data_IF_024330881065
#
_entry.id   IF_024330881065
#
_cell.length_a   1.000
_cell.length_b   1.000
_cell.length_c   1.000
_cell.angle_alpha   90.00
_cell.angle_beta   90.00
_cell.angle_gamma   90.00
#
_symmetry.space_group_name_H-M   'P 1'
#
loop_
_entity.id
_entity.type
_entity.pdbx_description
1 polymer ?
#
# COMPACT_ATOMS: atom_id res chain seq x y z
N UNK A 1 -45.12 17.71 13.28
CA UNK A 1 -45.74 16.38 12.88
C UNK A 1 -43.84 15.93 12.46
N UNK A 2 -43.54 14.60 12.58
CA UNK A 2 -43.55 13.38 12.71
C UNK A 2 -42.63 13.07 13.87
N UNK A 3 -42.66 12.30 15.43
CA UNK A 3 -41.87 12.02 15.94
C UNK A 3 -41.70 10.49 15.66
N UNK A 4 -40.47 9.46 16.35
CA UNK A 4 -40.27 7.99 16.38
C UNK A 4 -39.63 7.26 15.17
N UNK A 5 -39.07 6.42 14.68
CA UNK A 5 -39.25 5.46 16.22
C UNK A 5 -36.80 5.70 16.56
N UNK A 6 -36.72 5.03 18.02
CA UNK A 6 -35.81 4.25 17.68
C UNK A 6 -36.06 2.53 17.72
N UNK A 7 -35.31 2.12 17.02
CA UNK A 7 -35.61 0.70 16.98
C UNK A 7 -33.98 -0.37 17.10
N UNK A 8 -33.86 -0.93 18.19
CA UNK A 8 -32.94 -1.86 18.96
C UNK A 8 -32.56 -3.24 18.05
N UNK A 9 -31.32 -3.64 18.16
CA UNK A 9 -30.94 -4.68 18.52
C UNK A 9 -31.54 -5.80 17.67
N UNK A 10 -31.60 -6.37 17.16
CA UNK A 10 -31.46 -8.04 16.39
C UNK A 10 -29.54 -8.81 16.18
N UNK A 11 -29.63 -9.69 17.21
CA UNK A 11 -28.67 -10.81 17.22
C UNK A 11 -28.96 -11.86 16.97
N UNK A 12 -28.42 -12.08 15.20
CA UNK A 12 -29.31 -13.63 14.82
C UNK A 12 -27.63 -14.16 14.22
N UNK A 13 -27.34 -15.04 15.51
CA UNK A 13 -26.38 -16.38 14.53
C UNK A 13 -27.47 -17.14 13.56
N UNK A 14 -26.74 -17.47 12.98
CA UNK A 14 -26.73 -18.68 12.13
C UNK A 14 -25.79 -19.44 11.17
N UNK A 15 -25.38 -20.39 12.32
CA UNK A 15 -24.79 -21.48 11.54
C UNK A 15 -25.27 -22.74 10.80
N UNK A 16 -24.60 -21.98 9.44
CA UNK A 16 -25.09 -23.05 8.30
C UNK A 16 -23.70 -23.67 7.68
N UNK A 17 -24.39 -25.20 7.71
CA UNK A 17 -23.06 -25.69 7.21
C UNK A 17 -22.88 -26.44 5.79
N UNK A 18 -22.00 -26.87 5.10
CA UNK A 18 -21.20 -27.35 3.61
C UNK A 18 -22.56 -27.59 2.46
N UNK A 19 -22.03 -26.43 1.64
CA UNK A 19 -22.79 -26.23 -0.05
C UNK A 19 -21.84 -25.87 -1.12
N UNK A 20 -21.01 -26.03 -1.30
CA UNK A 20 -20.03 -25.89 -2.87
C UNK A 20 -20.55 -24.50 -3.44
N UNK A 21 -19.05 -24.55 -3.92
CA UNK A 21 -19.24 -23.26 -4.71
C UNK A 21 -19.32 -21.69 -4.98
N UNK A 22 -18.41 -21.22 -4.93
CA UNK A 22 -17.60 -19.60 -5.14
C UNK A 22 -17.99 -19.10 -6.79
N UNK A 23 -18.19 -18.23 -6.91
CA UNK A 23 -17.11 -17.01 -6.62
C UNK A 23 -19.03 -15.91 -5.99
N UNK A 24 -18.85 -14.50 -6.04
CA UNK A 24 -18.06 -13.34 -5.69
C UNK A 24 -18.20 -12.36 -4.80
N UNK A 25 -17.52 -11.34 -3.88
CA UNK A 25 -16.37 -11.12 -4.34
C UNK A 25 -15.42 -10.45 -2.44
N UNK A 26 -14.11 -10.40 -2.92
CA UNK A 26 -13.61 -10.61 -1.26
C UNK A 26 -12.60 -8.77 -2.05
N UNK A 27 -13.06 -7.99 -1.40
CA UNK A 27 -11.62 -6.64 -1.56
C UNK A 27 -11.34 -7.20 0.33
N UNK A 28 -9.93 -7.66 -0.45
CA UNK A 28 -8.70 -7.97 0.56
C UNK A 28 -8.31 -6.11 0.79
N UNK A 29 -8.12 -5.54 2.09
CA UNK A 29 -7.49 -4.53 2.55
C UNK A 29 -6.40 -5.23 3.54
N UNK A 30 -5.78 -5.46 2.56
CA UNK A 30 -4.08 -5.90 3.49
C UNK A 30 -3.62 -5.15 3.95
N UNK A 31 -3.51 -4.83 4.92
CA UNK A 31 -2.95 -4.16 5.72
C UNK A 31 -1.46 -4.90 6.34
N UNK A 32 -0.95 -5.18 5.33
CA UNK A 32 0.74 -5.81 5.00
C UNK A 32 1.78 -4.38 5.98
N UNK A 33 1.80 -4.87 7.18
CA UNK A 33 2.75 -4.46 8.15
C UNK A 33 3.64 -5.87 8.28
N UNK A 34 4.18 -5.93 7.51
CA UNK A 34 5.51 -6.99 7.04
C UNK A 34 6.47 -6.46 7.54
N UNK A 35 7.11 -6.83 8.42
CA UNK A 35 8.36 -6.10 8.96
C UNK A 35 8.92 -7.68 8.84
N UNK A 36 8.74 -8.06 7.65
CA UNK A 36 9.77 -9.71 7.29
C UNK A 36 11.27 -9.82 6.53
N UNK A 37 11.81 -9.61 7.61
CA UNK A 37 13.42 -9.76 7.68
C UNK A 37 13.89 -10.89 6.98
N UNK A 38 14.01 -10.94 5.71
CA UNK A 38 15.50 -11.42 4.83
C UNK A 38 14.97 -11.28 3.01
N UNK A 39 15.22 -10.24 2.92
CA UNK A 39 14.95 -9.70 1.18
C UNK A 39 15.13 -8.20 1.30
N UNK A 40 15.48 -7.42 2.36
CA UNK A 40 15.48 -5.35 2.26
C UNK A 40 15.79 -5.11 1.04
N UNK A 41 14.95 -4.69 0.08
CA UNK A 41 14.82 -4.33 -1.21
C UNK A 41 16.22 -3.31 -1.38
N UNK A 42 16.97 -3.60 -2.48
CA UNK A 42 18.02 -2.48 -2.22
C UNK A 42 17.99 -1.27 -2.33
N UNK A 43 16.91 -0.73 -2.80
CA UNK A 43 16.08 0.44 -2.89
C UNK A 43 15.47 0.98 -1.56
N UNK A 44 15.40 -0.24 -0.25
CA UNK A 44 14.74 0.21 0.85
C UNK A 44 15.56 1.25 1.93
N UNK A 45 16.77 1.42 2.09
CA UNK A 45 17.87 1.36 2.95
C UNK A 45 17.41 3.03 2.48
N UNK A 46 17.82 3.94 0.77
CA UNK A 46 17.88 4.55 0.77
C UNK A 46 17.03 5.69 0.61
N UNK A 47 15.66 5.05 0.28
CA UNK A 47 14.24 5.42 0.71
C UNK A 47 14.22 5.53 1.94
N UNK A 48 14.17 5.01 2.74
CA UNK A 48 13.96 5.59 4.25
C UNK A 48 15.15 6.52 4.84
N UNK A 49 15.82 6.74 3.98
CA UNK A 49 16.98 8.18 4.72
C UNK A 49 16.13 8.99 3.80
N UNK A 50 15.16 9.15 2.91
CA UNK A 50 14.23 10.42 2.51
C UNK A 50 12.95 10.57 2.43
N UNK A 51 12.03 9.61 2.83
CA UNK A 51 11.22 9.78 3.62
C UNK A 51 10.95 9.00 4.63
N UNK A 52 10.08 9.38 5.66
CA UNK A 52 9.67 8.29 6.68
C UNK A 52 8.30 7.17 6.51
N UNK A 53 8.91 5.96 5.88
CA UNK A 53 8.26 4.89 5.69
C UNK A 53 7.24 4.51 6.54
N UNK A 54 7.32 4.71 7.89
CA UNK A 54 6.35 4.29 9.43
C UNK A 54 5.15 4.97 9.40
N UNK A 55 5.04 6.31 8.12
CA UNK A 55 4.25 7.37 8.40
C UNK A 55 3.26 7.17 7.06
N UNK A 56 3.79 5.78 5.76
CA UNK A 56 3.03 6.02 4.75
C UNK A 56 2.85 4.53 4.08
N UNK A 57 1.88 4.13 3.80
CA UNK A 57 1.14 3.55 3.16
C UNK A 57 2.08 3.18 1.73
N UNK A 58 2.64 2.16 1.35
CA UNK A 58 2.78 1.58 0.37
C UNK A 58 2.55 0.37 -0.86
N UNK A 59 2.20 1.20 -1.74
CA UNK A 59 1.62 0.11 -2.92
C UNK A 59 2.65 0.16 -4.16
N UNK A 60 2.93 -1.50 -4.34
CA UNK A 60 3.35 -1.52 -5.52
C UNK A 60 2.67 -1.37 -6.54
N UNK A 61 2.62 -0.64 -7.99
CA UNK A 61 1.89 -0.50 -8.83
C UNK A 61 2.35 -1.51 -9.81
N UNK A 62 3.97 -1.85 -9.85
CA UNK A 62 4.56 -2.87 -10.93
C UNK A 62 6.14 -3.44 -10.54
N UNK A 63 6.09 -4.54 -10.17
CA UNK A 63 7.17 -5.18 -10.56
C UNK A 63 7.80 -6.37 -11.24
N UNK A 64 8.87 -5.86 -12.26
CA UNK A 64 8.87 -6.98 -12.81
C UNK A 64 10.67 -7.10 -13.80
N UNK A 65 10.84 -7.71 -14.44
CA UNK A 65 12.39 -8.20 -14.59
C UNK A 65 13.40 -7.03 -14.76
N UNK A 66 12.53 -5.91 -15.76
CA UNK A 66 13.15 -4.62 -15.71
C UNK A 66 13.45 -3.60 -14.37
N UNK A 67 12.28 -3.62 -14.11
CA UNK A 67 12.23 -2.32 -13.10
C UNK A 67 11.18 -2.75 -11.72
N UNK A 68 11.11 -1.90 -10.73
CA UNK A 68 9.96 -1.52 -9.63
C UNK A 68 9.31 -0.53 -9.55
N UNK A 69 8.39 -0.37 -9.21
CA UNK A 69 7.47 1.08 -9.54
C UNK A 69 6.45 0.97 -8.05
N UNK A 70 7.13 1.71 -6.94
CA UNK A 70 6.24 2.20 -5.38
C UNK A 70 5.27 3.32 -5.51
N UNK A 71 4.30 3.59 -5.40
CA UNK A 71 3.81 4.76 -4.55
C UNK A 71 3.72 4.86 -2.98
N UNK A 72 3.83 5.94 -2.40
CA UNK A 72 3.68 6.09 -0.89
C UNK A 72 2.78 7.34 -0.84
N UNK A 73 1.67 6.80 0.00
CA UNK A 73 0.46 7.56 0.18
C UNK A 73 0.24 7.92 1.97
N UNK A 74 -0.06 9.19 2.46
CA UNK A 74 -0.62 9.13 3.91
C UNK A 74 -2.08 8.60 3.57
N UNK A 75 -2.05 7.84 5.05
CA UNK A 75 -3.30 7.08 5.70
C UNK A 75 -4.47 7.89 5.03
N UNK A 76 -4.32 9.37 4.26
CA UNK A 76 -6.10 9.53 3.94
C UNK A 76 -5.91 9.60 2.70
N UNK A 77 -5.05 8.53 1.42
CA UNK A 77 -5.01 8.24 0.36
C UNK A 77 -4.92 9.21 -0.68
N UNK A 78 -3.76 9.98 0.00
CA UNK A 78 -3.03 11.55 -0.31
C UNK A 78 -2.20 10.60 -0.75
N UNK A 79 -1.12 10.80 -2.45
CA UNK A 79 -0.25 10.15 -3.47
C UNK A 79 0.81 11.37 -2.71
N UNK A 80 2.23 10.75 -2.02
CA UNK A 80 2.93 11.92 -2.09
C UNK A 80 4.32 11.88 -2.49
N UNK A 81 4.69 10.37 -2.21
CA UNK A 81 6.32 10.40 -3.28
C UNK A 81 5.67 8.41 -4.23
N UNK A 82 6.53 8.60 -5.57
CA UNK A 82 6.66 7.54 -6.22
C UNK A 82 8.54 7.16 -6.39
N UNK A 83 8.80 5.81 -6.28
CA UNK A 83 9.99 5.47 -6.28
C UNK A 83 9.85 4.41 -7.55
N UNK A 84 10.98 4.99 -8.46
CA UNK A 84 11.18 3.96 -9.28
C UNK A 84 12.80 3.55 -9.76
N UNK A 85 12.55 2.07 -9.71
CA UNK A 85 14.02 1.86 -9.37
C UNK A 85 14.19 0.67 -10.56
N UNK A 86 15.30 0.45 -11.29
CA UNK A 86 15.53 0.30 -12.55
C UNK A 86 16.76 -0.94 -12.35
N UNK A 87 16.03 -2.18 -12.78
CA UNK A 87 17.10 -3.08 -11.61
C UNK A 87 18.43 -3.51 -12.24
N UNK A 88 17.83 -3.73 -13.71
CA UNK A 88 19.77 -3.94 -14.65
C UNK A 88 20.77 -2.93 -14.66
N UNK A 89 20.39 -1.64 -13.96
CA UNK A 89 21.23 -0.70 -13.85
C UNK A 89 21.48 -0.14 -12.39
N UNK A 90 21.19 -1.12 -11.67
CA UNK A 90 20.70 -0.44 -9.79
C UNK A 90 20.16 0.56 -9.57
N UNK A 91 19.43 1.21 -10.48
CA UNK A 91 19.48 2.92 -10.40
C UNK A 91 18.04 3.20 -9.79
N UNK A 92 18.17 3.95 -8.58
CA UNK A 92 16.44 4.18 -7.78
C UNK A 92 16.52 5.94 -8.42
N UNK A 93 14.96 5.90 -8.64
CA UNK A 93 14.68 7.16 -8.49
C UNK A 93 13.05 7.53 -8.14
N UNK A 94 14.09 8.12 -6.64
CA UNK A 94 12.74 8.81 -5.84
C UNK A 94 12.24 10.32 -6.60
N UNK A 95 10.77 10.65 -6.10
CA UNK A 95 9.97 11.57 -6.73
C UNK A 95 8.77 12.32 -5.84
N UNK A 96 8.97 13.64 -5.10
CA UNK A 96 7.76 13.90 -4.03
C UNK A 96 6.99 14.79 -5.13
N UNK A 97 5.55 14.53 -5.30
CA UNK A 97 3.93 14.62 -5.98
C UNK A 97 4.22 16.02 -5.88
N UNK A 98 4.66 17.15 -5.02
CA UNK A 98 4.26 18.02 -4.31
C UNK A 98 5.79 19.10 -5.30
N UNK A 99 6.27 20.48 -4.77
CA UNK A 99 6.88 21.52 -5.36
C UNK A 99 7.89 21.07 -5.64
N UNK A 100 8.99 19.65 -4.18
CA UNK A 100 10.25 19.53 -4.64
C UNK A 100 10.62 18.48 -5.73
N UNK A 101 9.54 17.99 -5.95
CA UNK A 101 10.36 17.37 -7.51
C UNK A 101 10.99 15.90 -7.48
N UNK A 102 12.29 16.12 -7.79
CA UNK A 102 12.84 14.82 -7.82
C UNK A 102 14.35 14.88 -6.43
N UNK A 103 13.31 13.36 -5.45
CA UNK A 103 14.39 14.37 -4.36
C UNK A 103 15.59 13.44 -4.51
N UNK A 104 15.69 12.30 -5.47
CA UNK A 104 16.86 11.12 -5.24
C UNK A 104 16.82 10.78 -7.03
N UNK A 105 17.84 9.92 -7.72
CA UNK A 105 17.83 10.38 -9.06
C UNK A 105 19.18 8.87 -9.17
N UNK A 106 20.08 8.60 -8.67
CA UNK A 106 21.47 7.32 -8.65
C UNK A 106 21.19 6.47 -8.70
N UNK A 107 22.63 5.63 -9.13
CA UNK A 107 22.44 4.47 -9.06
C UNK A 107 23.46 3.98 -7.45
N UNK A 108 22.99 2.92 -6.97
CA UNK A 108 23.01 2.38 -5.77
C UNK A 108 23.58 1.08 -5.92
#
# INVERSE_FOLDING_TARGET
>A
MKKLLMITSVLTIILTACGSQQPEVQISKEESKEETANDELPEYHILNQHIDLTTLEKTTVEDNSEKRVLIFETETGKQEYKSVYIKEKSRLKLIHFGEEGVLFNQQI
#
